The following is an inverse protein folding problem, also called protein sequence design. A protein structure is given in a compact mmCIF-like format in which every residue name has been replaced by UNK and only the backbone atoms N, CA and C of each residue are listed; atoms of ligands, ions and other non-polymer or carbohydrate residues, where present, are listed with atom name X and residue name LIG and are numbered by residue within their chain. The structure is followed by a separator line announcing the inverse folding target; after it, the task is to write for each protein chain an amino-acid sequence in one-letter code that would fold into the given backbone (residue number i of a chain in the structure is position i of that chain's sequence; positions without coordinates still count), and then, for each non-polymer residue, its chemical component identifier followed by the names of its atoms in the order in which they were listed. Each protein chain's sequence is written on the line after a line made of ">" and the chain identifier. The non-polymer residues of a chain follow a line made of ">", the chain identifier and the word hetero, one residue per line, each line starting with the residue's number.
data_IF_459830419626
#
_entry.id   IF_459830419626
#
_cell.length_a   1.000
_cell.length_b   1.000
_cell.length_c   1.000
_cell.angle_alpha   90.00
_cell.angle_beta   90.00
_cell.angle_gamma   90.00
#
_symmetry.space_group_name_H-M   'P 1'
#
loop_
_entity.id
_entity.type
_entity.pdbx_description
1 polymer ?
#
# COMPACT_ATOMS: atom_id res chain seq x y z
N UNK A 1 100.90 46.34 11.15
CA UNK A 1 101.32 47.91 10.04
C UNK A 1 102.20 48.54 11.60
N UNK A 2 103.35 49.10 10.98
CA UNK A 2 103.56 49.84 12.02
C UNK A 2 103.69 51.29 12.04
N UNK A 3 103.78 52.63 12.75
CA UNK A 3 103.68 53.77 13.02
C UNK A 3 105.29 54.47 11.89
N UNK A 4 105.23 55.66 11.06
CA UNK A 4 106.31 56.33 10.86
C UNK A 4 107.20 56.57 11.32
N UNK A 5 108.29 55.86 11.05
CA UNK A 5 109.55 56.59 12.75
C UNK A 5 110.74 57.18 11.82
N UNK A 6 110.86 57.75 10.53
CA UNK A 6 111.88 58.53 9.62
C UNK A 6 111.97 59.75 10.55
N UNK A 7 113.39 59.71 10.34
CA UNK A 7 113.69 61.24 11.65
C UNK A 7 113.08 62.54 10.93
N UNK A 8 112.16 62.47 9.95
CA UNK A 8 110.79 63.69 9.38
C UNK A 8 110.09 63.09 9.77
N UNK A 9 109.21 62.27 10.20
CA UNK A 9 108.36 61.91 10.93
C UNK A 9 107.55 63.23 11.84
N UNK A 10 106.39 63.24 12.07
CA UNK A 10 105.70 64.37 12.68
C UNK A 10 105.53 63.40 13.89
N UNK A 11 106.51 63.99 15.14
CA UNK A 11 106.65 63.40 16.65
C UNK A 11 105.48 63.77 17.24
N UNK A 12 104.72 62.65 17.88
CA UNK A 12 103.46 62.55 18.27
C UNK A 12 102.25 63.21 17.95
N UNK A 13 101.89 63.20 16.40
CA UNK A 13 100.72 63.37 15.58
C UNK A 13 99.73 63.27 16.07
N UNK A 14 99.68 61.84 16.37
CA UNK A 14 98.23 61.52 16.94
C UNK A 14 98.50 61.13 18.61
N UNK A 15 99.19 61.89 19.66
CA UNK A 15 99.43 61.40 20.80
C UNK A 15 100.68 61.01 21.09
N UNK A 16 101.34 61.05 22.24
CA UNK A 16 102.63 60.71 22.75
C UNK A 16 102.94 59.02 22.16
N UNK A 17 104.09 58.92 21.49
CA UNK A 17 104.92 58.03 21.01
C UNK A 17 104.20 57.55 19.72
N UNK A 18 102.87 58.37 19.16
CA UNK A 18 102.37 58.19 17.96
C UNK A 18 102.68 58.92 16.83
N UNK A 19 103.75 58.79 16.16
CA UNK A 19 104.52 59.88 15.17
C UNK A 19 103.91 59.74 13.80
N UNK A 20 103.68 59.94 12.97
CA UNK A 20 102.06 60.75 11.63
C UNK A 20 102.99 61.41 10.40
N UNK A 21 102.73 60.66 9.35
CA UNK A 21 103.03 61.78 7.98
C UNK A 21 103.02 63.55 8.14
N UNK A 22 103.61 63.99 7.65
CA UNK A 22 103.24 65.66 7.70
C UNK A 22 104.34 65.81 6.05
N UNK A 23 103.41 67.26 5.40
CA UNK A 23 103.07 67.42 4.02
C UNK A 23 104.49 68.37 4.34
N UNK A 24 105.48 68.81 5.41
CA UNK A 24 106.06 69.34 5.12
C UNK A 24 105.80 70.97 5.48
N UNK A 25 106.44 72.37 6.10
CA UNK A 25 105.96 73.47 5.50
C UNK A 25 106.96 73.96 5.52
N UNK A 26 107.41 74.76 4.14
CA UNK A 26 108.48 75.47 3.43
C UNK A 26 109.09 76.67 3.95
N UNK A 27 107.68 76.84 4.72
CA UNK A 27 107.77 78.32 5.57
C UNK A 27 108.69 78.83 6.89
N UNK A 28 108.43 77.41 7.56
CA UNK A 28 108.98 76.91 8.86
C UNK A 28 110.24 76.45 8.73
N UNK A 29 110.56 75.72 7.68
CA UNK A 29 111.96 75.05 7.21
C UNK A 29 111.60 73.52 7.52
N UNK A 30 110.37 72.86 7.75
CA UNK A 30 110.08 71.81 8.44
C UNK A 30 110.00 70.36 6.69
N UNK A 31 110.78 69.96 7.02
CA UNK A 31 110.77 68.42 5.65
C UNK A 31 109.63 68.08 5.80
N UNK A 32 109.02 67.76 4.61
CA UNK A 32 107.80 66.77 4.17
C UNK A 32 108.46 65.26 5.21
N UNK A 33 107.66 64.01 5.47
CA UNK A 33 107.83 63.14 5.76
C UNK A 33 108.39 62.43 4.75
N UNK A 34 109.74 62.30 4.86
CA UNK A 34 110.25 60.93 4.22
C UNK A 34 109.53 59.54 4.21
N UNK A 35 109.20 58.85 3.13
CA UNK A 35 109.44 57.57 3.38
C UNK A 35 110.25 56.58 3.39
N UNK A 36 110.31 55.24 4.15
CA UNK A 36 110.75 54.28 4.52
C UNK A 36 110.44 52.69 3.58
N UNK A 37 111.07 52.43 3.23
CA UNK A 37 110.87 50.62 3.00
C UNK A 37 109.90 50.30 4.01
N UNK A 38 110.40 50.16 5.22
CA UNK A 38 109.84 49.06 6.57
C UNK A 38 108.21 49.32 6.43
N UNK A 39 107.80 50.95 6.56
CA UNK A 39 106.61 51.14 6.43
C UNK A 39 105.90 50.87 4.95
N UNK A 40 105.85 51.00 3.73
CA UNK A 40 105.63 50.42 2.25
C UNK A 40 105.62 48.73 2.56
N UNK A 41 106.45 48.22 2.77
CA UNK A 41 106.39 47.01 2.55
C UNK A 41 105.81 46.54 3.81
N UNK A 42 105.51 47.20 4.75
CA UNK A 42 104.52 46.95 6.36
C UNK A 42 102.86 46.89 5.38
N UNK A 43 102.65 48.07 4.56
CA UNK A 43 101.30 48.27 4.24
C UNK A 43 101.23 47.41 2.83
N UNK A 44 102.03 46.93 2.10
CA UNK A 44 102.01 46.27 0.74
C UNK A 44 101.33 44.60 2.03
N UNK A 45 102.24 44.04 2.45
CA UNK A 45 102.16 42.89 3.00
C UNK A 45 100.54 42.63 3.82
N UNK A 46 100.43 43.89 4.41
CA UNK A 46 98.88 44.17 4.68
C UNK A 46 97.91 43.16 4.13
N UNK A 47 97.89 43.97 2.62
CA UNK A 47 97.19 44.28 1.59
C UNK A 47 97.12 42.59 1.06
N UNK A 48 98.49 42.19 0.49
CA UNK A 48 99.31 41.41 0.02
C UNK A 48 98.16 39.97 1.26
N UNK A 49 98.87 39.94 2.67
CA UNK A 49 98.13 38.85 3.46
C UNK A 49 96.60 39.14 3.29
N UNK A 50 95.64 39.46 2.79
CA UNK A 50 93.99 39.76 3.23
C UNK A 50 94.07 39.10 1.20
N UNK A 51 95.09 39.11 0.33
CA UNK A 51 94.54 38.50 -0.93
C UNK A 51 94.80 37.13 -0.73
N UNK A 52 96.41 36.45 -0.55
CA UNK A 52 96.94 35.45 -0.08
C UNK A 52 95.93 34.40 0.48
N UNK A 53 95.66 35.50 2.01
CA UNK A 53 94.19 34.46 2.57
C UNK A 53 93.25 34.07 2.18
N UNK A 54 92.90 35.15 0.87
CA UNK A 54 91.54 34.73 0.08
C UNK A 54 92.03 33.68 -0.66
N UNK A 55 93.17 33.44 -0.87
CA UNK A 55 93.62 32.06 -1.78
C UNK A 55 93.73 32.43 -3.41
N UNK A 56 94.31 34.10 -3.49
CA UNK A 56 94.22 34.81 -4.75
C UNK A 56 95.79 34.84 -5.11
N UNK A 57 96.70 34.58 -5.79
CA UNK A 57 97.84 34.60 -6.12
C UNK A 57 97.74 36.67 -6.44
N UNK A 58 99.18 36.79 -5.70
CA UNK A 58 99.17 38.14 -6.40
C UNK A 58 99.93 38.39 -7.21
N UNK A 59 99.60 39.64 -8.44
CA UNK A 59 99.61 39.80 -9.83
C UNK A 59 100.28 41.20 -9.62
N UNK A 60 101.56 41.93 -10.33
CA UNK A 60 101.92 42.98 -10.06
C UNK A 60 101.16 43.98 -11.16
N UNK A 61 100.51 43.19 -12.11
CA UNK A 61 99.37 43.89 -13.36
C UNK A 61 97.60 44.53 -12.76
N UNK A 62 97.70 43.56 -11.34
CA UNK A 62 95.97 43.88 -11.09
C UNK A 62 95.58 44.44 -9.85
N UNK A 63 95.47 45.65 -10.22
CA UNK A 63 94.80 46.75 -9.05
C UNK A 63 93.43 46.60 -8.30
N UNK A 64 92.68 44.95 -8.98
CA UNK A 64 91.10 44.67 -7.85
C UNK A 64 91.10 43.94 -6.81
N UNK A 65 92.48 43.55 -6.89
CA UNK A 65 93.21 42.13 -5.77
C UNK A 65 92.51 41.50 -4.83
N UNK A 66 92.52 42.57 -3.98
CA UNK A 66 91.79 43.12 -2.64
C UNK A 66 90.38 43.27 -2.54
N UNK A 67 90.02 43.93 -3.10
CA UNK A 67 88.51 43.98 -3.33
C UNK A 67 87.88 42.77 -3.85
N UNK A 68 88.40 41.57 -4.72
CA UNK A 68 88.25 40.26 -5.06
C UNK A 68 88.20 39.55 -3.89
N UNK A 69 89.50 39.63 -3.15
CA UNK A 69 89.62 38.96 -1.85
C UNK A 69 88.64 39.16 -0.59
N UNK A 70 87.77 40.51 -0.03
CA UNK A 70 87.52 40.85 0.34
C UNK A 70 85.80 40.09 0.15
N UNK A 71 85.37 39.98 -1.22
CA UNK A 71 83.92 39.33 -1.70
C UNK A 71 84.15 38.14 -1.24
N UNK A 72 85.65 37.40 -2.03
CA UNK A 72 85.29 36.01 -1.34
C UNK A 72 85.77 35.35 -0.10
N UNK A 73 86.20 36.46 0.73
CA UNK A 73 86.16 35.98 2.13
C UNK A 73 84.78 35.88 2.98
N UNK A 74 83.97 36.92 2.31
CA UNK A 74 82.99 36.90 2.69
C UNK A 74 82.06 36.27 2.02
N UNK A 75 81.93 35.98 1.05
CA UNK A 75 80.88 34.65 0.34
C UNK A 75 81.09 33.79 1.14
N UNK A 76 82.10 33.25 1.37
CA UNK A 76 82.48 31.74 2.02
C UNK A 76 82.10 31.88 3.48
N UNK A 77 82.45 33.10 4.03
CA UNK A 77 81.52 33.32 5.64
C UNK A 77 79.98 32.62 5.72
N UNK A 78 79.61 33.57 4.63
CA UNK A 78 77.78 33.45 4.32
C UNK A 78 76.98 31.75 3.93
N UNK A 79 78.25 31.52 2.76
CA UNK A 79 77.91 30.23 2.65
C UNK A 79 78.26 29.08 3.97
N UNK A 80 78.33 29.62 5.14
CA UNK A 80 77.70 28.80 6.52
C UNK A 80 76.46 29.10 7.41
N UNK A 81 75.20 29.83 6.70
CA UNK A 81 74.60 30.08 6.92
C UNK A 81 72.82 29.60 6.49
N UNK A 82 71.79 29.21 7.15
CA UNK A 82 71.02 29.41 6.23
C UNK A 82 70.03 30.58 5.63
N UNK A 83 69.71 30.61 4.45
CA UNK A 83 69.24 31.15 3.42
C UNK A 83 67.61 31.57 3.68
N UNK A 84 66.90 32.72 4.26
CA UNK A 84 65.78 33.09 4.61
C UNK A 84 65.02 32.60 3.45
N UNK A 85 65.15 32.55 2.36
CA UNK A 85 64.18 32.78 1.23
C UNK A 85 64.18 30.50 0.59
N UNK A 86 65.13 30.08 1.26
CA UNK A 86 65.43 28.84 0.54
C UNK A 86 64.31 28.03 1.65
N UNK A 87 63.66 28.33 2.77
CA UNK A 87 62.96 27.67 3.42
C UNK A 87 62.95 26.32 4.35
N UNK A 88 64.75 26.48 4.08
CA UNK A 88 65.15 25.03 4.39
C UNK A 88 65.86 24.14 3.72
N UNK A 89 65.64 24.20 2.10
CA UNK A 89 66.01 23.94 1.31
C UNK A 89 67.74 23.19 1.48
N UNK A 90 67.90 24.26 1.83
CA UNK A 90 69.71 24.13 2.03
C UNK A 90 70.19 23.95 2.87
N UNK A 91 68.91 23.16 3.86
CA UNK A 91 69.76 22.36 5.05
C UNK A 91 70.66 20.88 4.56
N UNK A 92 71.98 20.50 4.91
CA UNK A 92 72.73 19.69 3.91
C UNK A 92 71.81 18.31 5.30
N UNK A 93 71.32 18.60 6.42
CA UNK A 93 70.34 16.92 6.94
C UNK A 93 69.46 17.23 7.84
N UNK A 94 68.48 17.38 6.84
CA UNK A 94 67.25 17.60 7.02
C UNK A 94 66.57 16.39 8.17
N UNK A 95 66.79 15.63 8.39
CA UNK A 95 66.53 14.53 9.30
C UNK A 95 67.16 14.73 10.57
N UNK A 96 68.49 15.17 10.62
CA UNK A 96 69.08 15.52 11.91
C UNK A 96 68.62 16.83 12.21
N UNK A 97 68.61 17.69 11.64
CA UNK A 97 67.72 19.04 12.19
C UNK A 97 66.17 18.73 12.32
N UNK A 98 65.30 18.07 12.10
CA UNK A 98 64.30 17.49 12.63
C UNK A 98 64.39 16.98 14.25
N UNK A 99 65.70 16.59 14.29
CA UNK A 99 65.93 15.79 15.37
C UNK A 99 66.47 16.56 16.48
N UNK A 100 67.04 17.82 16.32
CA UNK A 100 67.87 18.69 17.26
C UNK A 100 66.36 19.84 17.35
N UNK A 101 65.57 20.07 16.60
CA UNK A 101 64.54 20.96 16.96
C UNK A 101 63.16 19.99 17.41
N UNK A 102 63.23 18.91 17.88
CA UNK A 102 62.47 18.02 18.56
C UNK A 102 60.82 17.82 17.85
N UNK A 103 61.28 17.80 16.59
CA UNK A 103 60.09 17.30 15.78
C UNK A 103 60.19 15.81 14.68
N UNK A 104 60.72 14.96 15.60
CA UNK A 104 60.81 13.69 14.73
C UNK A 104 59.49 13.08 15.75
N UNK A 105 59.13 13.27 16.82
CA UNK A 105 58.13 12.30 17.24
C UNK A 105 56.89 13.03 16.38
N UNK A 106 56.24 14.29 16.36
CA UNK A 106 55.64 14.95 15.84
C UNK A 106 55.24 14.34 14.14
N UNK A 107 56.25 14.42 13.54
CA UNK A 107 56.13 13.95 12.07
C UNK A 107 55.87 12.51 12.41
N UNK A 108 56.23 11.62 12.86
CA UNK A 108 56.06 9.94 13.16
C UNK A 108 54.41 10.02 13.61
N UNK A 109 53.85 10.81 14.77
CA UNK A 109 52.65 10.98 15.25
C UNK A 109 51.60 11.70 13.59
N UNK A 110 51.96 12.40 12.92
CA UNK A 110 51.39 13.01 12.18
C UNK A 110 51.28 12.30 10.82
N UNK A 111 52.33 11.22 10.87
CA UNK A 111 52.62 10.08 9.42
C UNK A 111 51.49 8.62 9.76
N UNK A 112 50.91 8.32 11.24
CA UNK A 112 50.41 7.30 11.60
C UNK A 112 48.82 7.71 12.44
N UNK A 113 48.61 9.33 12.08
CA UNK A 113 47.77 9.92 12.60
C UNK A 113 46.05 9.29 12.72
N UNK A 114 46.07 8.34 11.49
CA UNK A 114 45.05 7.78 10.80
C UNK A 114 45.31 6.41 11.15
N UNK A 115 45.10 5.34 11.77
CA UNK A 115 45.67 4.04 12.39
C UNK A 115 44.91 3.32 11.28
N UNK A 116 45.81 2.94 10.16
CA UNK A 116 45.65 2.10 9.07
C UNK A 116 45.88 0.41 9.22
N UNK A 117 46.25 0.17 10.20
CA UNK A 117 45.71 -1.59 11.31
C UNK A 117 44.11 -1.02 11.41
N UNK A 118 43.56 -0.60 11.51
CA UNK A 118 42.24 -0.24 12.41
C UNK A 118 41.52 -0.71 10.82
N UNK A 119 40.70 -1.34 10.87
CA UNK A 119 39.35 -1.08 9.98
C UNK A 119 37.74 -0.27 10.55
N UNK A 120 37.13 0.18 9.50
CA UNK A 120 35.12 0.27 10.11
C UNK A 120 34.73 -0.69 9.75
N UNK A 121 34.40 -1.52 9.83
CA UNK A 121 33.23 -2.82 9.37
C UNK A 121 34.12 -3.45 7.79
N UNK A 122 35.39 -4.17 8.38
CA UNK A 122 36.18 -4.50 7.13
C UNK A 122 36.90 -3.70 6.36
N UNK A 123 36.52 -2.41 6.20
CA UNK A 123 37.12 -0.97 5.80
C UNK A 123 38.17 -0.56 5.86
N UNK A 124 39.44 -0.64 5.53
CA UNK A 124 40.60 0.51 5.86
C UNK A 124 40.64 1.16 5.89
N UNK A 125 41.27 2.26 7.34
CA UNK A 125 41.19 3.73 6.87
C UNK A 125 42.37 4.35 5.60
N UNK A 126 42.38 4.21 4.48
CA UNK A 126 43.18 4.62 3.87
C UNK A 126 42.53 5.99 2.70
N UNK A 127 41.77 5.91 2.80
CA UNK A 127 40.18 6.68 1.89
C UNK A 127 39.05 7.20 2.92
N UNK A 128 38.32 7.30 2.57
CA UNK A 128 36.93 7.83 2.71
C UNK A 128 36.17 6.82 2.71
N UNK A 129 35.53 6.45 4.06
CA UNK A 129 34.21 5.36 4.33
C UNK A 129 33.07 5.03 3.54
N UNK A 130 32.41 4.52 3.11
CA UNK A 130 31.33 4.47 2.65
C UNK A 130 30.35 3.12 3.06
N UNK A 131 29.44 3.37 3.80
CA UNK A 131 29.09 1.60 4.28
C UNK A 131 27.93 1.25 3.81
N UNK A 132 27.41 0.64 3.24
CA UNK A 132 26.14 0.12 2.65
C UNK A 132 25.02 0.22 3.71
N UNK A 133 24.37 -0.66 3.57
CA UNK A 133 22.82 -1.59 4.32
C UNK A 133 23.77 -3.11 4.35
N UNK A 134 24.34 -3.61 3.44
CA UNK A 134 24.86 -4.60 3.69
C UNK A 134 26.59 -4.74 4.66
N UNK A 135 26.75 -3.80 4.48
CA UNK A 135 28.15 -3.41 5.32
C UNK A 135 27.73 -3.98 7.12
N UNK A 136 26.43 -3.02 7.71
CA UNK A 136 25.67 -2.85 9.01
C UNK A 136 24.43 -4.01 9.31
N UNK A 137 24.53 -5.08 8.20
CA UNK A 137 23.27 -6.10 8.20
C UNK A 137 22.15 -5.56 8.45
N UNK A 138 21.49 -4.00 7.70
CA UNK A 138 20.73 -3.23 7.19
C UNK A 138 19.97 -3.87 5.90
N UNK A 139 18.31 -3.65 6.38
CA UNK A 139 17.71 -3.89 4.69
C UNK A 139 17.87 -2.81 3.95
N UNK A 140 18.06 -2.60 2.91
CA UNK A 140 18.52 -1.07 1.58
C UNK A 140 17.46 -0.61 1.82
N UNK A 141 17.37 0.82 1.54
CA UNK A 141 15.88 1.52 1.57
C UNK A 141 15.72 1.53 0.27
N UNK A 142 16.36 0.69 -0.72
CA UNK A 142 16.19 0.36 -2.29
C UNK A 142 14.87 -0.81 -2.53
N UNK A 143 15.17 -1.55 -1.19
CA UNK A 143 14.44 -2.54 -0.88
C UNK A 143 15.43 -3.81 -1.26
N UNK A 144 15.13 -4.87 -0.33
CA UNK A 144 16.00 -6.38 -0.29
C UNK A 144 15.09 -7.70 0.48
N UNK A 145 15.93 -8.55 0.76
CA UNK A 145 15.29 -9.95 1.20
C UNK A 145 15.77 -9.43 2.87
N UNK A 146 14.63 -10.20 3.41
CA UNK A 146 15.25 -10.51 4.93
C UNK A 146 15.19 -12.02 4.76
N UNK A 147 16.26 -12.53 5.47
CA UNK A 147 16.59 -13.85 5.21
C UNK A 147 15.70 -14.85 6.59
N UNK A 148 15.48 -14.04 7.77
CA UNK A 148 14.42 -14.29 8.88
C UNK A 148 13.14 -13.68 9.02
N UNK A 149 12.78 -13.81 9.93
CA UNK A 149 11.32 -13.54 10.18
C UNK A 149 11.51 -12.35 10.93
N UNK A 150 10.61 -11.00 10.72
CA UNK A 150 10.26 -10.40 10.93
C UNK A 150 9.34 -9.83 12.41
N UNK A 151 9.71 -9.27 13.78
CA UNK A 151 8.68 -9.05 14.79
C UNK A 151 8.79 -7.29 14.96
N UNK A 152 7.72 -6.58 15.06
CA UNK A 152 7.67 -5.52 15.27
C UNK A 152 7.10 -5.36 16.95
N UNK A 153 7.88 -4.67 17.88
CA UNK A 153 7.82 -4.31 18.79
C UNK A 153 7.92 -5.71 20.02
N UNK A 154 8.76 -6.61 19.42
CA UNK A 154 8.82 -7.81 19.81
C UNK A 154 9.75 -8.78 18.81
N UNK A 155 10.32 -10.49 19.72
CA UNK A 155 11.01 -11.33 18.73
C UNK A 155 9.79 -12.00 18.35
N UNK A 156 10.42 -12.33 16.89
CA UNK A 156 8.84 -13.41 16.12
C UNK A 156 9.29 -14.97 16.68
N UNK A 157 8.51 -15.72 17.04
CA UNK A 157 8.09 -16.84 17.79
C UNK A 157 7.72 -17.85 16.61
N UNK A 158 6.78 -16.96 15.83
CA UNK A 158 5.95 -17.70 14.63
C UNK A 158 7.02 -18.07 13.55
N UNK A 159 8.37 -17.76 13.39
CA UNK A 159 9.26 -18.39 13.04
C UNK A 159 9.05 -18.50 11.53
N UNK A 160 10.34 -18.95 10.31
CA UNK A 160 9.94 -18.79 8.75
C UNK A 160 9.82 -17.84 8.63
N UNK A 161 9.35 -17.77 7.39
CA UNK A 161 8.92 -16.41 7.00
C UNK A 161 7.69 -15.70 7.21
N UNK A 162 7.91 -14.67 8.58
CA UNK A 162 6.33 -14.26 8.90
C UNK A 162 6.49 -13.06 9.52
N UNK A 163 6.03 -12.29 9.88
CA UNK A 163 5.59 -10.96 10.59
C UNK A 163 4.72 -11.04 11.56
N UNK A 164 5.54 -10.97 12.74
CA UNK A 164 4.48 -10.31 14.09
C UNK A 164 4.66 -9.39 14.56
N UNK A 165 3.29 -9.02 15.50
CA UNK A 165 3.00 -7.67 15.97
C UNK A 165 3.10 -7.65 17.58
N UNK A 166 3.53 -6.84 18.49
CA UNK A 166 3.46 -6.70 19.36
C UNK A 166 3.05 -8.03 20.00
N UNK A 167 3.27 -9.13 20.01
CA UNK A 167 3.29 -10.20 20.92
C UNK A 167 4.09 -11.56 19.64
N UNK A 168 5.15 -12.12 20.50
CA UNK A 168 5.89 -12.75 19.53
C UNK A 168 5.11 -13.82 18.40
N UNK A 169 3.78 -14.35 18.75
CA UNK A 169 3.09 -15.34 18.02
C UNK A 169 2.21 -15.31 17.18
N UNK A 170 1.66 -13.72 16.74
CA UNK A 170 0.27 -12.90 16.21
C UNK A 170 0.97 -12.34 15.15
N UNK A 171 0.45 -12.39 13.91
CA UNK A 171 0.54 -12.01 13.05
C UNK A 171 0.35 -12.64 11.22
N UNK A 172 1.16 -12.25 10.25
CA UNK A 172 1.24 -13.46 9.05
C UNK A 172 2.38 -14.35 8.72
N UNK A 173 1.78 -15.60 8.27
CA UNK A 173 3.07 -15.98 8.09
C UNK A 173 3.07 -17.00 6.82
N UNK A 174 4.02 -16.85 6.16
CA UNK A 174 3.67 -17.99 4.85
C UNK A 174 4.08 -19.24 5.08
N UNK A 175 2.75 -20.08 4.87
CA UNK A 175 2.17 -21.24 5.15
C UNK A 175 2.90 -21.86 4.16
N UNK A 176 2.68 -22.11 3.32
CA UNK A 176 3.31 -22.63 2.10
C UNK A 176 3.23 -22.02 0.76
N UNK A 177 3.60 -22.83 -0.38
CA UNK A 177 3.99 -21.73 -1.70
C UNK A 177 2.10 -21.43 -2.35
N UNK A 178 1.76 -20.12 -2.60
CA UNK A 178 1.04 -19.50 -2.51
C UNK A 178 -0.01 -19.15 -1.58
N UNK A 179 0.02 -19.27 -0.29
CA UNK A 179 -0.67 -19.42 1.20
C UNK A 179 0.02 -18.54 2.12
N UNK A 180 -0.75 -17.21 1.95
CA UNK A 180 -0.43 -16.06 3.57
C UNK A 180 -1.29 -16.69 4.70
N UNK A 181 -0.42 -17.58 5.53
CA UNK A 181 -2.15 -17.92 6.63
C UNK A 181 -1.68 -16.37 7.96
N UNK A 182 -2.78 -16.43 8.13
CA UNK A 182 -3.17 -15.47 9.61
C UNK A 182 -3.06 -16.31 10.73
N UNK A 183 -2.13 -15.65 11.63
CA UNK A 183 -1.94 -16.34 12.68
C UNK A 183 -2.53 -15.78 13.80
N UNK A 184 -2.89 -16.20 14.98
CA UNK A 184 -3.06 -15.66 16.45
C UNK A 184 -2.45 -16.81 17.69
N UNK A 185 -1.59 -16.54 18.27
CA UNK A 185 -0.79 -17.31 19.58
C UNK A 185 -0.29 -18.11 18.74
N UNK A 186 -0.01 -18.78 17.82
CA UNK A 186 0.76 -19.73 17.31
C UNK A 186 -0.39 -20.34 16.78
N UNK A 187 -1.68 -19.98 16.65
CA UNK A 187 -2.58 -21.45 15.71
C UNK A 187 -2.93 -20.09 14.29
N UNK A 188 -3.24 -21.22 13.56
CA UNK A 188 -3.53 -20.57 11.97
C UNK A 188 -5.02 -20.67 12.16
N UNK A 189 -5.84 -19.17 12.25
CA UNK A 189 -6.78 -19.03 12.34
C UNK A 189 -7.79 -18.43 10.89
N UNK A 190 -6.65 -17.96 10.09
CA UNK A 190 -7.25 -17.79 8.59
C UNK A 190 -6.33 -18.06 7.57
N UNK A 191 -6.24 -17.79 6.19
CA UNK A 191 -5.36 -17.77 5.35
C UNK A 191 -5.77 -16.72 4.37
N UNK A 192 -5.54 -16.50 3.25
CA UNK A 192 -5.65 -15.89 2.46
C UNK A 192 -4.37 -16.91 1.27
N UNK A 193 -5.19 -17.14 0.13
CA UNK A 193 -5.01 -17.69 -0.99
C UNK A 193 -5.13 -17.83 -2.30
N UNK A 194 -5.15 -18.46 -3.56
CA UNK A 194 -5.71 -17.94 -4.51
C UNK A 194 -7.25 -18.44 -4.66
N UNK A 195 -7.59 -18.40 -3.55
CA UNK A 195 -9.38 -19.13 -3.91
C UNK A 195 -9.74 -18.01 -2.74
N UNK A 196 -9.36 -17.15 -2.48
CA UNK A 196 -10.23 -15.67 -1.92
C UNK A 196 -9.47 -15.48 0.29
N UNK A 197 -10.48 -14.95 0.78
CA UNK A 197 -10.60 -15.19 2.00
C UNK A 197 -10.94 -16.58 2.74
N UNK A 198 -9.98 -17.21 3.28
CA UNK A 198 -10.39 -18.38 3.89
C UNK A 198 -10.60 -17.85 5.90
N UNK A 199 -11.61 -18.40 6.03
CA UNK A 199 -11.50 -18.12 8.17
C UNK A 199 -11.83 -19.89 8.39
N UNK A 200 -10.13 -20.24 8.98
CA UNK A 200 -10.28 -21.59 9.52
C UNK A 200 -10.91 -21.98 10.85
N UNK A 201 -11.09 -20.93 11.46
CA UNK A 201 -12.15 -20.43 12.43
C UNK A 201 -13.61 -19.76 11.93
N UNK A 202 -14.96 -19.35 13.16
CA UNK A 202 -16.11 -18.52 12.60
C UNK A 202 -15.28 -17.24 12.05
N UNK A 203 -15.88 -16.43 11.33
CA UNK A 203 -15.50 -15.39 10.79
C UNK A 203 -16.60 -14.43 11.64
N UNK A 204 -15.49 -13.90 12.75
CA UNK A 204 -16.27 -13.32 13.59
C UNK A 204 -15.80 -11.53 13.35
N UNK A 205 -16.90 -10.21 12.65
CA UNK A 205 -16.84 -9.69 12.25
C UNK A 205 -17.35 -8.09 13.60
N UNK A 206 -16.88 -7.59 13.87
CA UNK A 206 -17.28 -6.54 15.04
C UNK A 206 -18.29 -5.49 14.17
N UNK A 207 -19.09 -5.75 13.43
CA UNK A 207 -19.75 -5.38 12.11
C UNK A 207 -21.05 -6.15 11.26
N UNK A 208 -21.74 -6.27 10.08
CA UNK A 208 -22.00 -6.85 9.30
C UNK A 208 -21.22 -7.26 8.00
N UNK A 209 -21.43 -8.45 7.65
CA UNK A 209 -20.82 -9.30 6.06
C UNK A 209 -21.88 -8.60 4.92
N UNK A 210 -20.72 -7.47 4.86
CA UNK A 210 -21.58 -6.57 3.57
C UNK A 210 -21.57 -7.25 2.04
N UNK A 211 -22.30 -7.90 1.74
CA UNK A 211 -22.28 -8.43 0.37
C UNK A 211 -23.08 -7.98 -0.44
N UNK A 212 -22.00 -6.66 -0.89
CA UNK A 212 -23.03 -5.57 -2.48
C UNK A 212 -22.61 -5.06 -1.61
N UNK A 213 -22.41 -3.53 -2.61
CA UNK A 213 -22.40 -2.19 -2.50
C UNK A 213 -23.71 -1.45 -2.49
N UNK A 214 -24.63 -1.29 -3.41
CA UNK A 214 -25.52 -0.90 -3.48
C UNK A 214 -26.49 -1.60 -3.17
N UNK A 215 -26.82 -3.06 -2.84
CA UNK A 215 -27.83 -4.24 -2.50
C UNK A 215 -27.07 -4.92 -1.79
N UNK A 216 -27.29 -5.68 -0.60
CA UNK A 216 -27.22 -6.46 -0.07
C UNK A 216 -27.52 -7.94 -0.10
N UNK A 217 -27.07 -9.24 -0.80
CA UNK A 217 -28.07 -10.52 -0.27
C UNK A 217 -27.45 -10.61 1.23
N UNK A 218 -28.51 -10.82 1.62
CA UNK A 218 -29.10 -11.07 2.84
C UNK A 218 -29.22 -12.55 3.44
N UNK A 219 -28.43 -13.65 4.34
CA UNK A 219 -29.18 -14.60 4.57
C UNK A 219 -29.08 -14.58 6.15
N UNK A 220 -30.17 -14.56 6.84
CA UNK A 220 -31.17 -13.79 7.95
C UNK A 220 -31.71 -14.91 8.66
N UNK A 221 -31.58 -15.65 9.79
CA UNK A 221 -32.20 -15.95 11.23
C UNK A 221 -32.54 -15.43 11.98
N UNK A 222 -34.20 -14.55 12.14
CA UNK A 222 -34.50 -14.55 12.92
C UNK A 222 -34.57 -15.00 14.79
N UNK A 223 -33.81 -15.99 14.62
CA UNK A 223 -33.70 -17.12 15.77
C UNK A 223 -34.92 -17.04 16.52
N UNK A 224 -36.49 -17.55 16.21
CA UNK A 224 -37.47 -17.54 16.94
C UNK A 224 -37.81 -19.10 15.82
N UNK A 225 -37.28 -19.50 15.31
CA UNK A 225 -37.33 -20.85 15.01
C UNK A 225 -37.16 -21.32 16.04
N UNK A 226 -37.94 -22.68 16.25
CA UNK A 226 -38.10 -23.72 17.64
C UNK A 226 -37.11 -24.52 17.05
N UNK A 227 -36.46 -24.71 15.36
CA UNK A 227 -35.99 -25.86 14.86
C UNK A 227 -34.58 -25.08 14.57
N UNK A 228 -33.96 -25.88 13.67
CA UNK A 228 -32.93 -25.54 12.12
C UNK A 228 -33.73 -24.73 11.19
N UNK A 229 -33.26 -23.77 10.50
CA UNK A 229 -33.39 -23.53 9.27
C UNK A 229 -33.14 -23.99 8.46
N UNK A 230 -32.73 -24.35 7.46
CA UNK A 230 -31.63 -24.42 6.69
C UNK A 230 -32.11 -23.81 5.82
N UNK A 231 -31.36 -23.14 4.55
CA UNK A 231 -31.06 -23.50 3.40
C UNK A 231 -30.10 -24.19 2.56
N UNK A 232 -30.73 -25.15 2.20
CA UNK A 232 -30.18 -26.45 1.66
C UNK A 232 -30.52 -26.56 0.25
N UNK A 233 -29.34 -26.94 -0.41
CA UNK A 233 -28.78 -27.19 -1.57
C UNK A 233 -28.43 -28.39 -2.26
N UNK A 234 -29.27 -29.80 -2.47
CA UNK A 234 -28.94 -31.00 -2.65
C UNK A 234 -29.79 -31.82 -3.80
N UNK A 235 -29.53 -33.19 -4.01
CA UNK A 235 -29.87 -34.01 -5.02
C UNK A 235 -29.92 -34.94 -5.43
N UNK A 236 -30.34 -35.74 -6.14
CA UNK A 236 -30.01 -37.18 -6.54
C UNK A 236 -30.31 -38.02 -8.36
N UNK A 237 -30.39 -39.11 -8.58
CA UNK A 237 -31.03 -39.53 -9.89
C UNK A 237 -32.21 -39.67 -9.93
N UNK A 238 -33.06 -39.51 -8.98
CA UNK A 238 -34.37 -39.43 -9.33
C UNK A 238 -34.87 -37.99 -9.00
N UNK A 239 -34.48 -37.05 -7.97
CA UNK A 239 -34.56 -36.01 -8.12
C UNK A 239 -33.31 -35.10 -7.99
N UNK A 240 -33.18 -34.84 -9.52
CA UNK A 240 -32.10 -33.92 -10.40
C UNK A 240 -31.51 -32.58 -9.76
N UNK A 241 -32.41 -31.46 -8.94
CA UNK A 241 -32.10 -31.05 -7.77
C UNK A 241 -33.09 -30.47 -7.10
N UNK A 242 -32.57 -30.28 -5.54
CA UNK A 242 -33.46 -30.06 -4.93
C UNK A 242 -32.91 -28.14 -4.25
N UNK A 243 -33.65 -27.42 -4.09
CA UNK A 243 -33.26 -25.91 -3.72
C UNK A 243 -34.62 -26.04 -2.01
N UNK A 244 -34.36 -26.50 -0.88
CA UNK A 244 -35.01 -27.14 -0.28
C UNK A 244 -34.88 -26.26 1.31
N UNK A 245 -35.93 -25.57 1.49
CA UNK A 245 -36.22 -25.19 3.13
C UNK A 245 -36.22 -26.50 3.93
N UNK A 246 -35.62 -26.89 4.82
CA UNK A 246 -35.54 -27.72 5.82
C UNK A 246 -35.91 -27.17 7.24
N UNK A 247 -35.82 -28.50 8.09
CA UNK A 247 -36.07 -28.11 9.55
C UNK A 247 -35.54 -29.70 9.93
N UNK A 248 -35.33 -29.29 11.37
CA UNK A 248 -35.01 -30.53 12.09
C UNK A 248 -35.84 -31.86 12.20
N UNK A 249 -37.05 -31.95 11.34
CA UNK A 249 -37.99 -32.44 11.48
C UNK A 249 -38.49 -32.99 9.75
N UNK A 250 -37.82 -31.86 8.94
CA UNK A 250 -37.93 -32.51 7.32
C UNK A 250 -38.06 -31.17 6.81
N UNK A 251 -38.32 -31.13 5.48
CA UNK A 251 -38.37 -30.64 4.11
C UNK A 251 -39.96 -29.32 4.42
N UNK A 252 -39.98 -28.33 4.18
CA UNK A 252 -41.19 -27.76 4.51
C UNK A 252 -41.31 -27.47 2.48
N UNK A 253 -40.12 -27.01 2.11
CA UNK A 253 -40.18 -26.71 0.71
C UNK A 253 -39.19 -26.93 -0.23
N UNK A 254 -39.22 -27.38 -1.53
CA UNK A 254 -38.41 -27.53 -2.63
C UNK A 254 -39.52 -27.48 -4.01
N UNK A 255 -38.43 -26.38 -4.36
CA UNK A 255 -38.91 -26.98 -6.21
C UNK A 255 -37.29 -27.89 -6.39
N UNK A 256 -38.05 -28.52 -7.41
CA UNK A 256 -37.21 -29.77 -8.18
C UNK A 256 -37.06 -30.02 -9.50
N UNK A 257 -36.65 -30.22 -10.01
CA UNK A 257 -36.75 -30.91 -11.51
C UNK A 257 -36.50 -32.62 -11.45
N UNK A 258 -37.63 -33.14 -12.20
CA UNK A 258 -38.15 -34.28 -12.29
C UNK A 258 -37.10 -35.30 -13.45
N UNK A 259 -37.12 -35.91 -13.75
CA UNK A 259 -35.91 -36.68 -14.91
C UNK A 259 -36.40 -36.97 -15.82
N UNK A 260 -37.93 -36.53 -16.34
CA UNK A 260 -38.60 -36.10 -17.63
C UNK A 260 -38.29 -34.61 -17.86
N UNK A 261 -37.61 -33.74 -17.29
CA UNK A 261 -37.39 -32.39 -17.22
C UNK A 261 -38.66 -31.62 -17.02
N UNK A 262 -39.93 -32.60 -16.20
CA UNK A 262 -40.70 -31.02 -15.37
C UNK A 262 -40.04 -30.89 -14.47
N UNK A 263 -40.52 -29.37 -14.20
CA UNK A 263 -40.31 -29.00 -12.54
C UNK A 263 -41.44 -28.86 -11.65
N UNK A 264 -41.34 -29.53 -10.31
CA UNK A 264 -42.12 -29.24 -9.50
C UNK A 264 -41.83 -28.29 -8.69
N UNK A 265 -42.66 -27.59 -7.68
CA UNK A 265 -42.60 -26.94 -6.60
C UNK A 265 -43.46 -27.43 -6.00
N UNK A 266 -42.88 -28.36 -4.36
CA UNK A 266 -43.33 -28.99 -3.53
C UNK A 266 -43.75 -28.35 -2.53
N UNK A 267 -44.59 -28.34 -1.64
CA UNK A 267 -45.11 -27.61 -0.42
C UNK A 267 -45.12 -28.73 0.46
N UNK A 268 -45.14 -28.77 1.21
CA UNK A 268 -45.61 -30.48 2.25
C UNK A 268 -46.03 -29.53 3.40
N UNK A 269 -46.86 -29.05 2.70
CA UNK A 269 -48.51 -28.13 3.52
C UNK A 269 -49.49 -27.25 2.60
N UNK A 270 -50.43 -26.86 3.31
CA UNK A 270 -51.07 -25.77 2.81
C UNK A 270 -51.07 -24.54 1.96
N UNK A 271 -51.25 -24.83 0.58
CA UNK A 271 -50.86 -23.52 -0.15
C UNK A 271 -51.93 -22.21 0.51
N UNK A 272 -52.08 -21.39 0.53
CA UNK A 272 -52.65 -19.85 1.19
C UNK A 272 -52.24 -19.26 0.24
N UNK A 273 -53.49 -18.86 -1.01
CA UNK A 273 -53.51 -17.37 -1.67
C UNK A 273 -54.36 -16.73 -1.68
N UNK A 274 -53.72 -15.40 -1.80
CA UNK A 274 -55.29 -14.38 -2.22
C UNK A 274 -55.98 -14.71 -3.86
N UNK A 275 -54.98 -14.99 -4.39
CA UNK A 275 -55.84 -15.66 -6.05
C UNK A 275 -54.60 -16.70 -6.45
N UNK A 276 -55.05 -17.92 -6.71
CA UNK A 276 -54.60 -18.97 -7.74
C UNK A 276 -54.52 -18.73 -9.52
N UNK A 277 -53.46 -18.61 -10.02
CA UNK A 277 -53.54 -18.59 -11.08
C UNK A 277 -52.78 -19.69 -11.78
N UNK A 278 -53.62 -20.49 -12.12
CA UNK A 278 -53.12 -21.89 -12.98
C UNK A 278 -53.51 -21.31 -14.76
N UNK A 279 -52.50 -21.05 -15.24
CA UNK A 279 -52.42 -20.74 -16.54
C UNK A 279 -53.45 -20.07 -17.03
N UNK A 280 -54.36 -19.96 -17.64
CA UNK A 280 -55.81 -19.39 -17.86
C UNK A 280 -56.70 -19.51 -17.15
N UNK A 281 -56.50 -20.00 -15.98
CA UNK A 281 -57.68 -20.28 -15.09
C UNK A 281 -57.84 -19.41 -13.72
N UNK A 282 -58.21 -18.95 -13.29
CA UNK A 282 -58.41 -18.27 -11.61
C UNK A 282 -59.13 -18.49 -10.41
N UNK A 283 -58.78 -19.16 -9.59
CA UNK A 283 -59.13 -19.10 -8.50
C UNK A 283 -59.25 -17.92 -7.59
N UNK A 284 -60.71 -17.45 -7.31
CA UNK A 284 -60.95 -16.27 -6.33
C UNK A 284 -61.14 -16.56 -5.20
N UNK A 285 -60.31 -15.68 -4.27
CA UNK A 285 -60.92 -16.16 -2.67
C UNK A 285 -62.36 -15.95 -2.47
N UNK A 286 -63.06 -15.62 -3.11
CA UNK A 286 -64.88 -15.49 -3.09
C UNK A 286 -65.12 -17.11 -3.18
N UNK A 287 -64.76 -17.76 -3.74
CA UNK A 287 -64.81 -19.35 -4.34
C UNK A 287 -64.85 -19.49 -5.44
N UNK A 288 -65.34 -18.21 -6.31
CA UNK A 288 -65.29 -18.28 -8.02
C UNK A 288 -64.47 -18.95 -8.66
N UNK A 289 -64.28 -19.05 -10.04
CA UNK A 289 -63.50 -19.70 -10.89
C UNK A 289 -63.51 -18.99 -12.04
N UNK A 290 -62.69 -18.42 -12.65
CA UNK A 290 -62.73 -17.69 -13.89
C UNK A 290 -62.15 -18.58 -14.76
N UNK A 291 -62.40 -19.16 -16.28
CA UNK A 291 -61.91 -20.07 -17.00
C UNK A 291 -62.49 -19.63 -18.46
N UNK A 292 -61.30 -20.16 -19.72
CA UNK A 292 -62.27 -20.44 -20.92
C UNK A 292 -63.20 -21.54 -21.06
N UNK A 293 -63.08 -22.72 -20.49
CA UNK A 293 -64.41 -23.41 -19.87
C UNK A 293 -66.03 -23.28 -19.62
N UNK A 294 -66.11 -21.89 -19.14
CA UNK A 294 -66.85 -21.18 -18.42
C UNK A 294 -67.34 -20.18 -19.74
N UNK A 295 -66.44 -19.47 -20.66
CA UNK A 295 -66.23 -18.35 -21.19
C UNK A 295 -66.29 -16.80 -20.43
N UNK A 296 -65.74 -17.43 -18.72
CA UNK A 296 -65.88 -16.47 -18.03
C UNK A 296 -65.93 -17.17 -16.55
N UNK A 297 -66.95 -16.17 -15.35
CA UNK A 297 -67.34 -17.03 -14.22
C UNK A 297 -67.57 -17.49 -14.21
N UNK A 298 -66.75 -18.91 -13.20
CA UNK A 298 -68.32 -20.18 -12.89
C UNK A 298 -69.38 -19.63 -12.81
N UNK A 299 -69.29 -18.81 -11.89
CA UNK A 299 -71.08 -18.38 -11.28
C UNK A 299 -71.80 -17.82 -11.96
N UNK A 300 -71.54 -17.36 -12.73
CA UNK A 300 -72.00 -16.58 -13.82
C UNK A 300 -72.72 -17.80 -15.51
N UNK A 301 -71.77 -18.50 -15.18
CA UNK A 301 -71.91 -19.91 -15.85
C UNK A 301 -72.94 -20.55 -15.91
N UNK A 302 -73.14 -20.81 -14.41
CA UNK A 302 -73.84 -21.58 -13.56
C UNK A 302 -75.49 -20.68 -13.67
N UNK A 303 -75.34 -19.63 -13.27
CA UNK A 303 -76.52 -19.13 -13.14
C UNK A 303 -77.35 -18.85 -14.41
N UNK A 304 -76.66 -18.51 -15.84
CA UNK A 304 -77.02 -19.00 -17.30
C UNK A 304 -77.47 -20.48 -17.52
N UNK A 305 -76.93 -21.28 -17.27
CA UNK A 305 -77.32 -22.59 -17.77
C UNK A 305 -78.26 -23.89 -16.82
N UNK A 306 -78.32 -23.29 -15.36
CA UNK A 306 -79.01 -24.20 -14.37
C UNK A 306 -80.30 -23.77 -14.15
N UNK A 307 -81.34 -24.53 -13.71
CA UNK A 307 -82.70 -24.20 -13.01
C UNK A 307 -82.19 -23.77 -11.22
N UNK A 308 -82.90 -22.53 -11.28
CA UNK A 308 -82.37 -21.97 -9.79
C UNK A 308 -83.26 -22.24 -9.29
N UNK A 309 -84.57 -21.83 -9.44
CA UNK A 309 -86.29 -22.23 -8.76
C UNK A 309 -86.80 -21.95 -10.03
N UNK A 310 -87.94 -22.65 -9.48
CA UNK A 310 -89.40 -23.12 -10.28
C UNK A 310 -90.43 -22.43 -9.39
N UNK A 311 -91.46 -21.50 -10.36
CA UNK A 311 -92.53 -20.96 -9.51
C UNK A 311 -93.98 -21.12 -10.68
N UNK A 312 -94.78 -20.72 -10.15
CA UNK A 312 -96.51 -20.34 -11.32
C UNK A 312 -96.18 -19.08 -11.69
N UNK A 313 -96.15 -19.08 -13.15
CA UNK A 313 -96.55 -17.90 -13.47
C UNK A 313 -98.36 -17.25 -13.35
N UNK A 314 -98.28 -16.36 -13.79
CA UNK A 314 -99.60 -15.62 -13.70
C UNK A 314 -101.06 -16.60 -13.82
N UNK A 315 -101.97 -16.54 -13.31
CA UNK A 315 -102.93 -17.16 -14.00
C UNK A 315 -103.70 -16.58 -15.33
N UNK A 316 -104.11 -17.90 -15.81
CA UNK A 316 -105.03 -17.91 -17.27
C UNK A 316 -106.31 -18.81 -16.91
N UNK A 317 -107.00 -18.46 -17.82
CA UNK A 317 -108.22 -18.97 -18.17
C UNK A 317 -108.64 -19.52 -19.64
N UNK A 318 -108.76 -20.84 -19.60
CA UNK A 318 -109.59 -21.54 -20.68
C UNK A 318 -110.33 -20.87 -21.47
N UNK A 319 -110.88 -20.46 -22.85
CA UNK A 319 -112.43 -20.46 -23.48
C UNK A 319 -113.00 -21.82 -23.06
N UNK A 320 -114.45 -21.29 -23.57
CA UNK A 320 -115.61 -22.18 -22.92
C UNK A 320 -114.98 -23.38 -23.47
N UNK A 321 -115.04 -24.63 -22.46
CA UNK A 321 -114.43 -26.09 -23.03
C UNK A 321 -115.93 -26.78 -23.41
N UNK A 322 -115.36 -27.64 -24.50
CA UNK A 322 -116.29 -28.73 -25.07
C UNK A 322 -115.72 -30.15 -24.38
N UNK A 323 -115.95 -31.07 -23.46
CA UNK A 323 -115.55 -32.25 -23.04
C UNK A 323 -113.55 -32.30 -22.76
N UNK A 324 -113.01 -32.79 -23.57
CA UNK A 324 -111.26 -33.26 -22.66
C UNK A 324 -111.25 -32.22 -23.19
N UNK A 325 -110.39 -31.42 -21.81
CA UNK A 325 -109.12 -30.58 -22.49
C UNK A 325 -107.76 -30.64 -22.00
N UNK A 326 -107.27 -30.35 -22.97
CA UNK A 326 -105.82 -30.51 -23.08
C UNK A 326 -104.94 -29.55 -23.08
N UNK A 327 -104.45 -29.19 -21.84
CA UNK A 327 -103.80 -27.98 -21.65
C UNK A 327 -102.44 -28.53 -22.27
N UNK A 328 -101.74 -27.42 -22.59
CA UNK A 328 -100.17 -27.08 -23.54
C UNK A 328 -99.30 -27.86 -22.38
N UNK A 329 -98.19 -28.32 -22.91
CA UNK A 329 -97.22 -28.65 -22.03
C UNK A 329 -96.54 -26.99 -21.31
N UNK A 330 -96.04 -27.94 -20.12
CA UNK A 330 -95.22 -26.38 -19.52
C UNK A 330 -96.47 -25.66 -18.63
N UNK A 331 -97.42 -25.85 -18.48
CA UNK A 331 -99.02 -25.04 -17.66
C UNK A 331 -99.05 -26.46 -16.81
N UNK A 332 -99.46 -25.83 -15.61
CA UNK A 332 -100.24 -27.20 -14.41
C UNK A 332 -101.66 -26.38 -14.33
N UNK A 333 -102.74 -27.20 -14.18
CA UNK A 333 -103.89 -26.71 -13.79
C UNK A 333 -103.82 -26.85 -11.82
N UNK A 334 -104.65 -25.41 -11.76
CA UNK A 334 -104.31 -24.91 -10.49
C UNK A 334 -106.14 -24.65 -10.04
N UNK A 335 -107.31 -24.68 -10.53
CA UNK A 335 -108.52 -24.41 -10.49
C UNK A 335 -109.20 -24.80 -11.37
N UNK A 336 -110.54 -25.14 -11.58
CA UNK A 336 -111.66 -25.73 -12.05
C UNK A 336 -113.21 -24.58 -11.61
N UNK A 337 -113.49 -24.14 -12.79
CA UNK A 337 -114.86 -23.76 -12.90
C UNK A 337 -115.70 -24.74 -13.42
N UNK A 338 -116.88 -24.66 -13.13
CA UNK A 338 -117.68 -25.52 -13.64
C UNK A 338 -119.16 -24.87 -13.54
N UNK A 339 -120.20 -25.04 -14.17
CA UNK A 339 -121.71 -25.04 -14.29
C UNK A 339 -122.97 -25.80 -13.62
N UNK A 340 -122.23 -27.07 -13.48
CA UNK A 340 -122.60 -28.16 -12.72
C UNK A 340 -122.85 -29.47 -13.67
N UNK A 341 -122.61 -29.03 -14.80
CA UNK A 341 -122.46 -30.15 -15.92
C UNK A 341 -121.36 -31.68 -15.32
N UNK A 342 -121.97 -32.54 -15.30
CA UNK A 342 -120.98 -33.73 -14.84
C UNK A 342 -119.95 -33.95 -16.18
N UNK A 343 -119.86 -33.58 -17.19
CA UNK A 343 -119.11 -33.61 -18.75
C UNK A 343 -118.26 -31.90 -18.75
N UNK A 344 -118.45 -31.33 -18.24
CA UNK A 344 -117.86 -30.27 -18.72
C UNK A 344 -118.64 -29.71 -19.98
N UNK A 345 -120.00 -29.89 -20.26
CA UNK A 345 -120.13 -29.30 -21.77
C UNK A 345 -120.63 -28.07 -21.72
N UNK A 346 -120.51 -27.06 -20.51
CA UNK A 346 -121.34 -26.05 -20.64
C UNK A 346 -119.98 -25.13 -21.05
N UNK A 347 -120.77 -23.62 -22.06
CA UNK A 347 -120.33 -22.51 -22.54
C UNK A 347 -119.54 -21.74 -21.30
N UNK A 348 -119.46 -21.87 -20.21
CA UNK A 348 -118.81 -21.16 -19.17
C UNK A 348 -118.28 -22.05 -18.67
N UNK A 349 -118.06 -23.51 -18.65
CA UNK A 349 -116.45 -23.91 -17.96
C UNK A 349 -115.26 -23.75 -17.83
N UNK A 350 -114.81 -24.13 -17.53
CA UNK A 350 -113.16 -22.89 -17.46
C UNK A 350 -112.03 -23.97 -16.75
N UNK A 351 -111.08 -23.77 -17.12
CA UNK A 351 -110.07 -24.36 -16.15
C UNK A 351 -109.08 -23.04 -16.12
N UNK A 352 -108.79 -23.19 -14.62
CA UNK A 352 -107.76 -22.31 -14.25
C UNK A 352 -106.54 -22.76 -14.56
N UNK A 353 -105.34 -22.27 -15.17
CA UNK A 353 -104.28 -22.91 -14.84
C UNK A 353 -103.11 -21.53 -15.24
N UNK A 354 -101.98 -22.01 -15.05
CA UNK A 354 -100.82 -21.36 -14.50
C UNK A 354 -99.44 -21.61 -15.39
N UNK A 355 -98.84 -21.17 -15.85
CA UNK A 355 -97.36 -21.64 -16.86
C UNK A 355 -96.28 -21.67 -15.48
N UNK A 356 -95.73 -23.27 -16.09
CA UNK A 356 -94.62 -23.51 -14.67
C UNK A 356 -93.89 -22.65 -15.28
N UNK A 357 -92.57 -21.54 -14.40
CA UNK A 357 -91.80 -21.39 -14.75
C UNK A 357 -90.47 -21.26 -13.98
N UNK A 358 -89.63 -21.48 -14.69
CA UNK A 358 -88.05 -21.64 -14.26
C UNK A 358 -87.37 -20.51 -14.10
N UNK A 359 -86.51 -20.18 -13.31
CA UNK A 359 -85.63 -19.11 -13.23
C UNK A 359 -84.15 -19.79 -13.62
N UNK A 360 -83.45 -19.18 -14.72
CA UNK A 360 -82.41 -19.19 -15.59
C UNK A 360 -81.82 -17.82 -16.33
N UNK A 361 -80.77 -17.43 -16.29
CA UNK A 361 -80.00 -15.99 -16.07
C UNK A 361 -80.47 -15.39 -15.70
N UNK A 362 -80.82 -15.21 -14.19
CA UNK A 362 -81.97 -14.15 -13.71
C UNK A 362 -83.17 -13.81 -14.09
N UNK A 363 -83.82 -14.80 -15.80
CA UNK A 363 -84.81 -14.32 -16.37
C UNK A 363 -85.97 -15.66 -15.72
N UNK A 364 -87.04 -15.53 -15.69
CA UNK A 364 -88.48 -16.26 -15.36
C UNK A 364 -88.65 -16.50 -17.16
N UNK A 365 -88.38 -18.37 -16.96
CA UNK A 365 -88.48 -18.45 -18.69
C UNK A 365 -89.94 -19.53 -18.16
N UNK A 366 -91.13 -18.99 -18.97
CA UNK A 366 -92.15 -20.30 -19.12
C UNK A 366 -92.09 -21.89 -19.89
N UNK A 367 -92.13 -22.39 -18.99
CA UNK A 367 -91.49 -23.84 -19.74
C UNK A 367 -92.64 -24.78 -21.22
N UNK A 368 -91.83 -24.64 -22.41
CA UNK A 368 -92.20 -24.75 -23.54
C UNK A 368 -93.22 -26.10 -24.24
N UNK A 369 -93.54 -26.99 -22.97
CA UNK A 369 -93.01 -28.66 -23.36
C UNK A 369 -92.16 -29.12 -22.68
N UNK A 370 -91.98 -30.36 -21.85
CA UNK A 370 -90.65 -31.50 -21.60
C UNK A 370 -91.05 -32.27 -22.53
#
# INVERSE_FOLDING_TARGET
>A
MHRIDTPTAQKDKFGQGKNGFTNGDPATGRRATDLNSDMWDAVQEEVCTVIEAAGIPLSKGEHTQLHAAIGRLIDEQVKTRLEKNQNGADIPNKPLFLQNVGLTETVEQARNAVPSTRKVNGKALTTDITLTSGDIGALPVTGGKLNGPLGIGTDNALGGNSIVFGDNDTGFKWHSDGVLGIYANNALVGYIDNSGLHMSVDVITNGGIRAGDGKRLSLTSNNNSTMTATFNLWGDANRPTVIELDDDQGWHLYSQRNPDGSIVFTVNGDITANTLRAGGAIYQNNGDIFGSAWGGWLSNWVNNNFVRAVRLGPQAISGGLWRDYQLGGGNVVTGFHTDGSWEMEGDDDKVYYRPVQFLVGGTWITASSV
#
